data_IF_101374226523
#
_entry.id   IF_101374226523
#
_cell.length_a   1.000
_cell.length_b   1.000
_cell.length_c   1.000
_cell.angle_alpha   90.00
_cell.angle_beta   90.00
_cell.angle_gamma   90.00
#
_symmetry.space_group_name_H-M   'P 1'
#
loop_
_entity.id
_entity.type
_entity.pdbx_description
1 polymer ?
#
# COMPACT_ATOMS: atom_id res chain seq x y z
N UNK A 1 -25.51 4.00 65.93
CA UNK A 1 -24.66 4.52 65.33
C UNK A 1 -24.40 3.17 64.35
N UNK A 2 -24.80 2.21 64.00
CA UNK A 2 -24.05 1.03 63.41
C UNK A 2 -25.26 1.45 61.89
N UNK A 3 -26.40 2.10 62.03
CA UNK A 3 -26.75 2.53 60.61
C UNK A 3 -25.97 3.99 59.73
N UNK A 4 -25.57 4.31 60.35
CA UNK A 4 -24.23 5.46 59.45
C UNK A 4 -23.41 4.74 59.00
N UNK A 5 -22.75 4.11 59.54
CA UNK A 5 -21.52 3.66 58.71
C UNK A 5 -21.82 2.88 58.21
N UNK A 6 -22.99 1.99 57.91
CA UNK A 6 -23.32 1.06 56.34
C UNK A 6 -23.37 1.86 55.59
N UNK A 7 -24.12 3.26 55.23
CA UNK A 7 -24.46 4.34 54.18
C UNK A 7 -22.67 4.43 53.57
N UNK A 8 -22.11 5.26 54.80
CA UNK A 8 -20.91 5.51 54.30
C UNK A 8 -19.74 4.09 53.80
N UNK A 9 -20.05 2.98 54.28
CA UNK A 9 -19.04 2.33 53.20
C UNK A 9 -19.93 1.60 51.77
N UNK A 10 -21.36 1.72 51.84
CA UNK A 10 -22.43 1.56 50.46
C UNK A 10 -21.77 2.62 49.45
N UNK A 11 -21.56 3.83 49.55
CA UNK A 11 -20.93 5.11 48.80
C UNK A 11 -19.62 4.67 48.39
N UNK A 12 -18.77 4.56 49.47
CA UNK A 12 -17.51 4.02 49.27
C UNK A 12 -17.21 2.70 48.27
N UNK A 13 -18.01 2.26 48.31
CA UNK A 13 -18.24 0.69 47.08
C UNK A 13 -18.60 0.94 46.23
N UNK A 14 -19.25 1.77 45.70
CA UNK A 14 -20.14 2.40 44.72
C UNK A 14 -19.07 3.54 43.93
N UNK A 15 -18.24 4.44 44.51
CA UNK A 15 -17.79 5.18 44.21
C UNK A 15 -15.77 4.37 43.57
N UNK A 16 -16.12 3.78 44.50
CA UNK A 16 -14.59 2.72 43.75
C UNK A 16 -15.03 1.81 42.94
N UNK A 17 -16.48 1.62 42.61
CA UNK A 17 -16.51 1.07 41.55
C UNK A 17 -16.92 1.75 39.89
N UNK A 18 -16.86 3.09 39.97
CA UNK A 18 -16.65 3.88 39.05
C UNK A 18 -15.54 4.06 38.57
N UNK A 19 -14.70 3.85 39.66
CA UNK A 19 -12.87 3.91 38.99
C UNK A 19 -12.42 2.85 37.98
N UNK A 20 -13.39 1.90 38.31
CA UNK A 20 -12.74 1.02 37.07
C UNK A 20 -13.56 0.84 35.63
N UNK A 21 -13.65 1.86 35.23
CA UNK A 21 -13.52 2.07 33.71
C UNK A 21 -11.86 1.73 33.28
N UNK A 22 -11.73 0.26 33.04
CA UNK A 22 -10.27 0.00 32.44
C UNK A 22 -11.22 0.30 31.11
N UNK A 23 -10.39 1.10 30.64
CA UNK A 23 -10.01 1.69 29.27
C UNK A 23 -9.65 -0.17 28.58
N UNK A 24 -10.83 -0.88 28.09
CA UNK A 24 -10.17 -1.15 27.03
C UNK A 24 -9.63 -0.98 25.75
N UNK A 25 -8.41 -1.37 25.66
CA UNK A 25 -7.61 -1.16 24.32
C UNK A 25 -8.13 -1.63 23.66
N UNK A 26 -8.64 -0.73 22.35
CA UNK A 26 -8.80 -0.84 21.20
C UNK A 26 -8.04 -1.94 20.83
N UNK A 27 -8.52 -2.35 19.29
CA UNK A 27 -7.73 -3.21 18.41
C UNK A 27 -7.53 -3.10 17.01
N UNK A 28 -6.87 -2.82 16.25
CA UNK A 28 -6.11 -2.65 15.01
C UNK A 28 -5.62 -3.29 14.24
N UNK A 29 -6.60 -4.09 13.29
CA UNK A 29 -6.25 -5.10 12.10
C UNK A 29 -5.56 -4.19 11.21
N UNK A 30 -4.17 -4.47 10.62
CA UNK A 30 -3.18 -3.81 9.10
C UNK A 30 -3.39 -4.70 8.68
N UNK A 31 -4.42 -4.75 7.52
CA UNK A 31 -4.56 -5.65 6.10
C UNK A 31 -3.04 -5.48 5.51
N UNK A 32 -1.75 -6.25 5.07
CA UNK A 32 -0.81 -6.08 3.85
C UNK A 32 -0.81 -6.49 3.02
N UNK A 33 0.85 -7.35 2.69
CA UNK A 33 0.44 -8.01 1.65
C UNK A 33 1.14 -9.52 1.90
N UNK A 34 1.32 -10.97 1.33
CA UNK A 34 2.02 -11.80 1.40
C UNK A 34 3.18 -11.72 2.24
N UNK A 35 4.01 -12.49 2.78
CA UNK A 35 5.03 -12.67 3.89
C UNK A 35 6.51 -12.26 2.59
N UNK A 36 7.05 -10.99 3.16
CA UNK A 36 8.44 -10.86 2.02
C UNK A 36 8.10 -9.59 1.48
N UNK A 37 6.49 -9.41 1.43
CA UNK A 37 6.24 -8.14 0.53
C UNK A 37 6.22 -6.72 0.88
N UNK A 38 6.41 -5.53 0.23
CA UNK A 38 6.49 -4.46 1.14
C UNK A 38 5.62 -3.91 1.79
N UNK A 39 4.20 -4.33 1.53
CA UNK A 39 3.10 -3.54 2.50
C UNK A 39 3.47 -4.88 3.87
N UNK A 40 3.65 -5.78 3.93
CA UNK A 40 3.89 -6.86 5.03
C UNK A 40 5.08 -6.18 5.94
N UNK A 41 6.11 -5.88 5.21
CA UNK A 41 7.42 -5.14 5.70
C UNK A 41 6.71 -3.59 6.61
N UNK A 42 5.87 -2.77 5.25
CA UNK A 42 5.86 -1.55 5.86
C UNK A 42 4.68 -1.81 7.43
N UNK A 43 3.40 -2.51 6.99
CA UNK A 43 2.19 -2.85 8.12
C UNK A 43 2.59 -3.59 9.36
N UNK A 44 3.96 -4.09 9.69
CA UNK A 44 4.41 -4.54 10.65
C UNK A 44 5.37 -3.97 11.16
N UNK A 45 6.02 -2.40 10.57
CA UNK A 45 6.51 -1.75 11.16
C UNK A 45 5.72 -0.46 11.84
N UNK A 46 4.69 -0.12 11.02
CA UNK A 46 3.19 0.72 11.45
C UNK A 46 3.07 -0.13 12.98
N UNK A 47 2.52 -1.58 12.91
CA UNK A 47 2.06 -1.34 14.01
C UNK A 47 2.93 -1.57 14.91
N UNK A 48 4.67 -1.83 15.46
CA UNK A 48 5.24 -1.50 16.32
C UNK A 48 5.44 -0.28 16.88
N UNK A 49 5.51 0.85 15.61
CA UNK A 49 5.58 2.19 16.68
C UNK A 49 4.44 2.53 16.87
N UNK A 50 2.74 2.20 16.28
CA UNK A 50 1.64 2.48 17.26
C UNK A 50 1.62 2.01 18.54
N UNK A 51 2.01 0.57 18.26
CA UNK A 51 1.68 0.03 20.03
C UNK A 51 3.28 0.64 20.63
N UNK A 52 4.35 0.88 20.40
CA UNK A 52 5.49 1.75 20.91
C UNK A 52 4.66 2.88 21.44
N UNK A 53 4.15 3.79 20.70
CA UNK A 53 3.11 4.71 20.99
C UNK A 53 2.39 4.84 22.27
N UNK A 54 1.88 3.36 22.84
CA UNK A 54 1.13 3.38 23.86
C UNK A 54 -0.41 3.90 24.28
N UNK A 55 -0.81 4.77 22.83
CA UNK A 55 -2.20 5.37 22.68
C UNK A 55 -3.34 4.76 22.89
N UNK A 56 -3.29 3.64 23.72
CA UNK A 56 -4.30 2.83 23.64
C UNK A 56 -5.03 1.66 23.02
N UNK A 57 -4.60 1.82 21.44
CA UNK A 57 -4.41 1.00 20.57
C UNK A 57 -3.76 0.08 20.46
N UNK A 58 -3.82 -1.50 20.19
CA UNK A 58 -3.00 -2.68 20.06
C UNK A 58 -3.22 -2.89 18.56
N UNK A 59 -2.02 -2.39 17.55
CA UNK A 59 -2.05 -2.70 16.53
C UNK A 59 -1.28 -4.38 16.23
N UNK A 60 -2.06 -4.98 15.26
CA UNK A 60 -1.57 -6.40 14.51
C UNK A 60 -1.53 -6.52 13.04
N UNK A 61 -0.36 -6.71 12.44
CA UNK A 61 -0.71 -6.87 11.01
C UNK A 61 -0.76 -8.28 10.39
N UNK A 62 -2.00 -8.42 9.36
CA UNK A 62 -2.15 -9.25 9.03
C UNK A 62 -2.29 -9.59 7.42
N UNK A 63 -2.06 -10.70 6.99
CA UNK A 63 -1.51 -11.00 5.29
C UNK A 63 -2.75 -10.82 4.69
N UNK A 64 -2.21 -9.93 3.17
CA UNK A 64 -3.38 -9.24 2.58
C UNK A 64 -2.79 -9.63 0.82
N UNK A 65 -3.49 -8.29 0.70
CA UNK A 65 -3.01 -7.72 -0.97
C UNK A 65 -3.97 -6.53 -1.13
N UNK A 66 -3.85 -6.11 -2.12
CA UNK A 66 -4.74 -4.68 -2.16
C UNK A 66 -6.43 -5.07 -2.54
N UNK A 67 -6.40 -5.95 -3.14
CA UNK A 67 -7.74 -6.38 -3.47
C UNK A 67 -8.49 -7.00 -2.43
N UNK A 68 -7.54 -7.97 -1.48
CA UNK A 68 -8.22 -8.20 -0.47
C UNK A 68 -8.24 -7.05 0.48
N UNK A 69 -7.72 -6.42 1.07
CA UNK A 69 -7.67 -5.52 2.14
C UNK A 69 -8.95 -5.03 1.91
N UNK A 70 -9.08 -4.25 0.91
CA UNK A 70 -10.32 -3.49 0.19
C UNK A 70 -11.51 -4.13 0.81
N UNK A 71 -11.82 -5.30 0.35
CA UNK A 71 -12.95 -6.42 0.47
C UNK A 71 -12.81 -6.33 1.89
N UNK A 72 -11.91 -6.85 2.91
CA UNK A 72 -11.74 -7.22 4.31
C UNK A 72 -12.54 -5.68 5.02
N UNK A 73 -11.71 -4.45 4.75
CA UNK A 73 -12.11 -3.14 4.91
C UNK A 73 -13.55 -2.95 5.51
N UNK A 74 -14.40 -3.28 3.91
CA UNK A 74 -15.79 -2.97 4.43
C UNK A 74 -16.52 -4.38 4.82
N UNK A 75 -15.94 -5.03 5.00
CA UNK A 75 -16.69 -6.43 5.89
C UNK A 75 -16.73 -6.32 7.20
N UNK A 76 -15.33 -5.18 7.42
CA UNK A 76 -15.39 -4.65 9.28
C UNK A 76 -13.87 -6.30 9.57
N UNK A 77 -13.54 -7.10 8.20
CA UNK A 77 -12.49 -7.98 8.95
C UNK A 77 -11.15 -7.25 9.44
N UNK A 78 -10.81 -6.18 9.04
CA UNK A 78 -9.62 -5.44 9.52
C UNK A 78 -10.23 -3.84 9.53
N UNK A 79 -9.26 -3.06 10.72
CA UNK A 79 -9.59 -1.47 10.53
C UNK A 79 -9.01 -0.59 9.18
N UNK A 80 -7.54 -1.09 8.85
CA UNK A 80 -6.82 -0.79 8.39
C UNK A 80 -6.23 -1.52 6.88
N UNK A 81 -5.88 -0.91 6.12
CA UNK A 81 -5.92 -1.94 5.02
C UNK A 81 -4.38 -1.07 4.23
N UNK A 82 -3.36 -1.51 3.67
CA UNK A 82 -2.29 -1.32 2.89
C UNK A 82 -2.45 -1.42 1.55
N UNK A 83 -3.10 -0.53 0.39
CA UNK A 83 -3.75 -0.46 -0.63
C UNK A 83 -3.01 -0.07 -2.17
N UNK A 84 -2.62 -0.09 -2.96
CA UNK A 84 -1.82 1.15 -4.07
C UNK A 84 -3.53 1.65 -4.93
N UNK A 85 -2.81 2.61 -5.01
CA UNK A 85 -4.26 3.95 -5.45
C UNK A 85 -4.34 3.47 -6.61
N UNK A 86 -3.83 2.55 -7.34
CA UNK A 86 -4.55 2.01 -8.64
C UNK A 86 -5.57 1.13 -8.07
N UNK A 87 -5.63 0.39 -7.44
CA UNK A 87 -6.55 -0.91 -7.11
C UNK A 87 -7.53 -0.31 -5.90
N UNK A 88 -7.59 0.60 -5.30
CA UNK A 88 -8.53 2.05 -4.92
C UNK A 88 -9.21 2.36 -5.42
N UNK A 89 -8.69 2.91 -6.54
CA UNK A 89 -9.91 3.43 -7.66
C UNK A 89 -10.74 2.47 -8.43
N UNK A 90 -10.39 1.40 -8.69
CA UNK A 90 -10.61 -0.05 -9.33
C UNK A 90 -11.91 -0.71 -8.09
N UNK A 91 -11.52 -0.19 -7.10
CA UNK A 91 -12.46 -0.80 -5.78
C UNK A 91 -13.53 0.37 -5.64
N UNK A 92 -13.03 1.90 -5.81
CA UNK A 92 -14.08 3.16 -5.28
C UNK A 92 -15.32 3.12 -6.36
N UNK A 93 -14.42 2.48 -7.99
CA UNK A 93 -15.28 2.15 -9.37
C UNK A 93 -15.99 1.17 -9.31
N UNK A 94 -15.87 0.36 -8.66
CA UNK A 94 -16.58 -1.26 -8.81
C UNK A 94 -15.90 -1.57 -10.94
N UNK A 95 -14.44 -1.08 -10.73
CA UNK A 95 -14.14 -1.59 -11.60
C UNK A 95 -13.12 -3.17 -11.22
N UNK A 96 -12.31 -3.83 -12.71
CA UNK A 96 -11.48 -4.62 -12.31
C UNK A 96 -12.04 -5.47 -11.39
N UNK A 97 -11.41 -6.23 -10.23
CA UNK A 97 -11.73 -7.09 -9.50
C UNK A 97 -12.81 -6.88 -8.56
N UNK A 98 -13.57 -5.95 -8.35
CA UNK A 98 -14.96 -5.14 -8.23
C UNK A 98 -16.11 -5.66 -8.90
N UNK A 99 -17.10 -6.19 -8.31
CA UNK A 99 -18.28 -6.39 -9.40
C UNK A 99 -19.44 -4.72 -9.12
N UNK A 100 -19.18 -3.76 -7.48
CA UNK A 100 -20.01 -2.92 -7.28
C UNK A 100 -19.18 -1.99 -6.73
N UNK A 101 -18.89 -0.62 -6.34
CA UNK A 101 -18.49 0.40 -5.91
C UNK A 101 -18.30 -0.16 -4.40
N UNK A 102 -17.16 0.46 -3.63
CA UNK A 102 -17.09 0.43 -2.42
C UNK A 102 -16.61 1.54 -1.61
N UNK A 103 -18.24 2.55 -1.89
CA UNK A 103 -18.74 3.74 -1.38
C UNK A 103 -18.03 3.81 0.18
N UNK A 104 -17.69 2.95 1.23
CA UNK A 104 -17.53 3.20 2.11
C UNK A 104 -15.95 3.24 2.64
N UNK A 105 -15.21 2.98 1.70
CA UNK A 105 -13.32 2.92 1.66
C UNK A 105 -13.36 4.25 1.94
N UNK A 106 -12.87 4.63 3.32
CA UNK A 106 -11.73 6.20 3.22
C UNK A 106 -10.30 6.21 3.15
N UNK A 107 -9.94 7.38 2.65
CA UNK A 107 -8.30 7.44 2.66
C UNK A 107 -7.99 7.60 4.39
N UNK A 108 -6.74 7.07 4.72
CA UNK A 108 -5.70 7.31 5.93
C UNK A 108 -4.28 8.28 5.59
N UNK A 109 -4.12 7.61 4.90
CA UNK A 109 -2.50 8.07 4.78
C UNK A 109 -2.01 8.01 3.09
N UNK A 110 -1.31 9.00 2.80
CA UNK A 110 -0.09 8.15 1.64
C UNK A 110 1.18 7.94 2.54
N UNK A 111 2.09 6.77 1.70
CA UNK A 111 2.96 5.95 2.75
C UNK A 111 4.40 6.43 1.85
N UNK A 112 4.17 5.75 0.53
CA UNK A 112 5.01 5.85 -0.45
C UNK A 112 5.18 5.78 -1.68
N UNK A 113 5.87 6.51 -2.85
CA UNK A 113 5.40 6.03 -4.51
C UNK A 113 6.09 4.95 -4.54
N UNK A 114 5.42 4.53 -5.41
CA UNK A 114 5.84 3.11 -6.12
C UNK A 114 5.94 2.86 -7.47
N UNK A 115 7.48 2.94 -7.79
CA UNK A 115 7.44 3.03 -9.20
C UNK A 115 7.66 1.84 -9.71
N UNK A 116 6.91 1.65 -10.72
CA UNK A 116 7.20 0.75 -11.84
C UNK A 116 8.29 0.01 -12.07
N UNK A 117 8.50 -1.16 -12.19
CA UNK A 117 10.27 -1.60 -12.69
C UNK A 117 8.98 -2.70 -13.79
N UNK A 118 9.60 -2.15 -14.65
CA UNK A 118 9.24 -2.99 -15.93
C UNK A 118 10.50 -4.10 -16.61
N UNK A 119 10.34 -4.86 -16.06
CA UNK A 119 11.88 -6.29 -15.81
C UNK A 119 11.63 -7.14 -17.22
N UNK A 120 12.68 -7.69 -17.61
CA UNK A 120 12.16 -8.71 -18.65
C UNK A 120 13.47 -9.51 -19.03
N UNK A 121 13.48 -10.75 -19.91
CA UNK A 121 14.42 -11.56 -19.62
C UNK A 121 14.43 -11.90 -21.22
N UNK A 122 15.44 -11.68 -21.59
CA UNK A 122 15.98 -12.33 -23.53
C UNK A 122 16.19 -11.17 -24.07
N UNK A 123 17.34 -11.40 -25.08
CA UNK A 123 18.06 -10.22 -25.63
C UNK A 123 16.94 -10.05 -27.02
N UNK A 124 15.80 -10.34 -27.03
CA UNK A 124 14.88 -10.26 -27.92
C UNK A 124 13.90 -9.38 -27.40
N UNK A 125 13.74 -8.77 -26.22
CA UNK A 125 12.84 -7.87 -25.19
C UNK A 125 13.60 -6.64 -24.92
N UNK A 126 13.28 -5.48 -26.11
CA UNK A 126 13.77 -4.70 -26.07
C UNK A 126 13.33 -3.53 -25.76
N UNK A 127 11.35 -3.33 -26.01
CA UNK A 127 10.73 -2.55 -25.79
C UNK A 127 9.14 -3.75 -25.28
N UNK A 128 8.34 -2.60 -25.03
CA UNK A 128 6.98 -3.20 -24.30
C UNK A 128 6.67 -3.84 -25.21
N UNK A 129 6.51 -3.40 -26.21
CA UNK A 129 5.45 -3.85 -28.04
C UNK A 129 6.32 -5.53 -27.48
N UNK A 130 7.65 -5.66 -27.63
CA UNK A 130 8.00 -7.46 -27.57
C UNK A 130 7.52 -8.38 -26.64
N UNK A 131 6.39 -7.86 -25.91
CA UNK A 131 5.39 -8.80 -25.02
C UNK A 131 4.73 -9.59 -25.81
N UNK A 132 4.09 -8.99 -26.99
CA UNK A 132 3.32 -9.76 -27.72
C UNK A 132 3.69 -10.77 -28.20
N UNK A 133 2.65 -11.71 -28.00
CA UNK A 133 2.97 -13.52 -27.81
C UNK A 133 3.85 -13.86 -26.96
N UNK A 134 3.90 -13.12 -25.89
CA UNK A 134 5.39 -13.53 -24.95
C UNK A 134 4.24 -14.02 -23.28
N UNK A 135 5.20 -14.83 -22.82
CA UNK A 135 4.85 -15.15 -21.57
C UNK A 135 5.07 -14.32 -20.10
N UNK A 136 3.96 -13.87 -20.33
CA UNK A 136 3.71 -12.36 -18.87
C UNK A 136 3.36 -12.74 -17.62
N UNK A 137 3.53 -12.25 -16.72
CA UNK A 137 3.51 -12.72 -15.38
C UNK A 137 2.57 -11.22 -14.67
N UNK A 138 1.05 -11.53 -14.33
CA UNK A 138 0.53 -10.46 -13.93
C UNK A 138 0.11 -10.42 -12.53
N UNK A 139 1.18 -11.29 -11.81
CA UNK A 139 1.40 -11.54 -10.70
C UNK A 139 -0.29 -12.73 -9.89
N UNK A 140 0.10 -12.73 -8.51
CA UNK A 140 -1.14 -13.82 -7.80
C UNK A 140 -2.40 -13.03 -7.61
N UNK A 141 -3.49 -14.57 -8.49
CA UNK A 141 -4.67 -13.35 -8.20
C UNK A 141 -4.92 -12.64 -6.50
N UNK A 142 -5.10 -11.38 -6.47
CA UNK A 142 -5.66 -10.40 -5.66
C UNK A 142 -4.76 -9.47 -5.30
N UNK A 143 -3.76 -9.93 -5.87
CA UNK A 143 -2.12 -8.81 -6.25
C UNK A 143 -2.57 -7.56 -6.77
N UNK A 144 -2.37 -6.00 -6.62
CA UNK A 144 -2.77 -4.98 -7.26
C UNK A 144 -1.88 -5.01 -8.79
N UNK A 145 -0.46 -6.02 -8.49
CA UNK A 145 0.15 -5.37 -9.82
C UNK A 145 -0.95 -5.80 -11.21
N UNK A 146 -1.48 -7.06 -11.51
CA UNK A 146 -2.30 -7.21 -12.60
C UNK A 146 -2.75 -5.83 -12.96
N UNK A 147 -3.49 -4.75 -12.16
CA UNK A 147 -4.09 -3.50 -12.83
C UNK A 147 -2.76 -2.64 -13.51
N UNK A 148 -1.68 -2.91 -12.82
CA UNK A 148 -0.67 -2.05 -13.81
C UNK A 148 -0.07 -2.83 -14.96
N UNK A 149 -0.25 -3.96 -14.97
CA UNK A 149 -0.13 -4.70 -16.55
C UNK A 149 -1.05 -4.06 -17.34
N UNK A 150 -2.04 -4.41 -16.88
CA UNK A 150 -3.25 -4.14 -17.92
C UNK A 150 -3.39 -2.70 -18.26
N UNK A 151 -2.94 -1.42 -17.61
CA UNK A 151 -2.89 -0.39 -18.28
C UNK A 151 -1.60 0.17 -18.79
N UNK A 152 -0.42 -0.69 -18.55
CA UNK A 152 0.56 -0.41 -19.20
C UNK A 152 0.45 -0.82 -20.65
N UNK A 153 -0.03 -2.33 -20.72
CA UNK A 153 -0.08 -2.91 -21.99
C UNK A 153 -1.40 -2.05 -22.66
N UNK A 154 -2.38 -1.82 -22.40
CA UNK A 154 -3.55 -0.87 -23.14
C UNK A 154 -2.87 0.18 -23.71
N UNK A 155 -1.57 1.28 -22.55
CA UNK A 155 -1.24 1.96 -23.61
C UNK A 155 -0.39 2.08 -24.91
N UNK A 156 0.01 0.37 -24.84
CA UNK A 156 0.67 -0.21 -25.99
C UNK A 156 -0.47 -0.33 -26.96
N UNK A 157 -1.16 -0.44 -26.93
CA UNK A 157 -2.66 -1.20 -28.13
C UNK A 157 -2.02 -2.80 -27.43
N UNK A 158 -2.19 -3.36 -26.34
CA UNK A 158 -2.02 -4.68 -26.09
C UNK A 158 -3.24 -5.06 -24.83
N UNK A 159 -3.50 -6.41 -25.06
CA UNK A 159 -4.64 -6.64 -23.99
C UNK A 159 -4.33 -7.68 -23.60
N UNK A 160 -5.02 -8.66 -22.81
CA UNK A 160 -4.55 -10.20 -22.30
C UNK A 160 -4.62 -11.19 -23.09
N UNK A 161 -5.29 -10.58 -24.17
CA UNK A 161 -4.99 -11.38 -25.19
C UNK A 161 -3.97 -11.61 -26.48
N UNK A 162 -3.21 -10.48 -26.03
CA UNK A 162 -2.23 -10.67 -26.62
C UNK A 162 -0.73 -11.02 -26.15
N UNK A 163 -0.98 -11.34 -25.24
CA UNK A 163 0.27 -11.94 -24.15
C UNK A 163 -0.14 -13.15 -23.60
N UNK A 164 0.73 -14.05 -23.25
CA UNK A 164 0.44 -15.55 -22.56
C UNK A 164 0.51 -15.32 -21.02
N UNK A 165 -0.73 -15.14 -20.37
CA UNK A 165 -0.81 -13.93 -18.91
C UNK A 165 -0.17 -15.49 -18.32
N UNK A 166 0.76 -15.22 -17.36
CA UNK A 166 1.18 -16.29 -16.27
C UNK A 166 0.74 -15.63 -14.87
N UNK A 167 0.30 -16.44 -13.89
CA UNK A 167 0.49 -15.93 -12.57
C UNK A 167 0.32 -16.75 -11.06
N UNK A 168 2.14 -16.01 -10.66
CA UNK A 168 2.60 -16.61 -10.11
C UNK A 168 2.84 -15.47 -8.73
N UNK A 169 3.11 -16.14 -7.84
CA UNK A 169 3.58 -15.53 -6.51
C UNK A 169 4.63 -14.91 -6.58
N UNK A 170 4.92 -13.83 -5.37
CA UNK A 170 6.10 -13.26 -5.47
C UNK A 170 7.41 -13.53 -5.94
N UNK A 171 7.60 -14.68 -4.88
CA UNK A 171 9.30 -14.97 -5.25
C UNK A 171 9.15 -16.70 -6.44
N UNK A 172 7.50 -16.74 -6.87
CA UNK A 172 7.57 -18.00 -8.13
C UNK A 172 7.65 -16.65 -9.17
N UNK A 173 7.63 -15.86 -9.16
CA UNK A 173 7.58 -14.67 -10.55
C UNK A 173 9.37 -14.46 -10.60
N UNK A 174 9.86 -14.09 -9.60
CA UNK A 174 11.72 -13.89 -9.75
C UNK A 174 12.19 -14.84 -10.52
N UNK A 175 11.64 -15.65 -9.68
CA UNK A 175 12.36 -17.32 -10.61
C UNK A 175 12.07 -17.63 -12.02
N UNK A 176 10.96 -17.50 -12.28
CA UNK A 176 10.58 -17.56 -13.49
C UNK A 176 10.84 -16.79 -14.89
N UNK A 177 11.28 -15.48 -13.80
CA UNK A 177 11.76 -14.30 -14.70
C UNK A 177 13.37 -14.45 -14.89
N UNK A 178 14.40 -14.96 -13.98
CA UNK A 178 15.55 -15.12 -13.71
C UNK A 178 15.69 -16.54 -15.04
N UNK A 179 14.62 -17.82 -14.80
CA UNK A 179 15.02 -18.43 -15.87
C UNK A 179 14.74 -18.32 -16.91
N UNK A 180 13.66 -17.47 -17.17
CA UNK A 180 13.23 -17.12 -18.63
C UNK A 180 11.40 -17.54 -18.75
N UNK A 181 11.42 -18.51 -18.30
CA UNK A 181 10.12 -18.91 -18.07
C UNK A 181 8.92 -18.36 -18.47
N UNK A 182 8.94 -16.74 -17.83
CA UNK A 182 8.25 -15.30 -18.47
C UNK A 182 8.84 -14.63 -19.28
N UNK A 183 8.67 -13.98 -19.38
CA UNK A 183 9.84 -12.96 -20.50
C UNK A 183 9.82 -11.39 -19.84
N UNK A 184 8.36 -11.20 -19.30
CA UNK A 184 8.19 -9.65 -18.68
C UNK A 184 7.01 -9.90 -17.71
N UNK A 185 7.56 -9.01 -16.48
CA UNK A 185 6.84 -8.98 -15.44
C UNK A 185 6.80 -7.18 -15.04
N UNK A 186 5.73 -6.73 -14.88
CA UNK A 186 5.91 -5.17 -14.11
C UNK A 186 5.81 -5.46 -12.71
N UNK A 187 6.83 -4.58 -11.80
CA UNK A 187 6.79 -4.74 -10.12
C UNK A 187 6.90 -3.19 -9.62
N UNK A 188 5.91 -2.94 -8.72
CA UNK A 188 5.90 -1.89 -8.29
C UNK A 188 6.24 -2.33 -6.67
N UNK A 189 7.57 -1.49 -6.69
CA UNK A 189 8.13 -1.47 -5.07
C UNK A 189 9.25 -0.06 -5.57
N UNK A 190 9.67 -0.06 -3.99
CA UNK A 190 10.76 1.24 -3.76
C UNK A 190 11.84 0.79 -4.76
N UNK A 191 12.88 1.66 -5.44
CA UNK A 191 14.10 1.57 -5.49
C UNK A 191 15.13 2.52 -4.77
N UNK A 192 16.32 2.06 -4.89
CA UNK A 192 16.76 0.38 -5.41
C UNK A 192 15.57 -0.68 -4.37
N UNK A 193 15.60 -2.23 -4.98
CA UNK A 193 14.67 -2.76 -4.14
C UNK A 193 15.44 -4.08 -4.24
N UNK A 194 16.27 -4.96 -3.18
CA UNK A 194 17.04 -5.99 -3.20
C UNK A 194 16.41 -7.47 -4.35
N UNK A 195 15.48 -7.55 -4.61
CA UNK A 195 14.76 -8.23 -4.79
C UNK A 195 14.99 -8.37 -6.70
N UNK A 196 14.68 -7.07 -6.95
CA UNK A 196 15.12 -6.33 -8.52
C UNK A 196 16.65 -6.65 -8.47
N UNK A 197 17.46 -6.36 -7.84
CA UNK A 197 18.84 -6.55 -7.80
C UNK A 197 19.27 -7.84 -7.73
N UNK A 198 18.61 -8.66 -7.12
CA UNK A 198 19.02 -10.00 -7.17
C UNK A 198 18.41 -10.82 -8.85
N UNK A 199 17.28 -9.99 -9.62
CA UNK A 199 17.19 -10.49 -10.40
C UNK A 199 17.57 -9.67 -11.92
N UNK A 200 18.42 -8.62 -11.66
CA UNK A 200 19.66 -8.07 -12.39
C UNK A 200 20.92 -9.04 -12.83
N UNK A 201 21.07 -9.60 -11.34
CA UNK A 201 22.40 -10.30 -11.32
C UNK A 201 21.93 -11.28 -12.03
N UNK A 202 20.88 -11.88 -12.18
CA UNK A 202 20.52 -13.52 -13.17
C UNK A 202 20.09 -12.59 -14.16
N UNK A 203 20.58 -12.02 -15.23
CA UNK A 203 20.69 -11.29 -15.93
C UNK A 203 18.79 -10.94 -16.72
N UNK A 204 18.12 -10.60 -15.89
CA UNK A 204 16.79 -9.63 -16.26
C UNK A 204 17.59 -8.16 -16.47
N UNK A 205 16.72 -7.48 -17.00
CA UNK A 205 16.75 -6.09 -17.58
C UNK A 205 15.63 -5.33 -17.30
N UNK A 206 15.55 -4.22 -17.45
CA UNK A 206 14.78 -2.84 -16.70
C UNK A 206 14.62 -2.47 -18.34
N UNK A 207 13.07 -1.91 -18.27
CA UNK A 207 13.07 -1.24 -19.72
C UNK A 207 12.11 -0.05 -19.35
N UNK A 208 12.42 1.32 -20.00
CA UNK A 208 11.88 2.66 -19.24
C UNK A 208 10.30 2.46 -20.39
N UNK A 209 9.22 2.88 -19.68
CA UNK A 209 7.85 3.15 -20.44
C UNK A 209 8.25 4.54 -21.13
N UNK A 210 7.72 4.09 -22.86
CA UNK A 210 7.78 5.84 -23.58
C UNK A 210 7.51 6.69 -23.07
N UNK A 211 7.73 7.54 -23.38
CA UNK A 211 7.39 9.37 -22.55
C UNK A 211 6.03 9.36 -22.95
N UNK A 212 5.58 9.26 -24.68
CA UNK A 212 4.36 9.24 -24.92
C UNK A 212 3.18 8.87 -24.39
N UNK A 213 3.84 7.08 -23.52
CA UNK A 213 2.69 6.31 -23.19
C UNK A 213 2.42 6.72 -21.73
N UNK A 214 3.65 7.02 -20.89
CA UNK A 214 3.70 7.57 -19.42
C UNK A 214 3.04 8.36 -19.65
N UNK A 215 2.83 9.88 -20.15
CA UNK A 215 1.82 10.96 -20.21
C UNK A 215 0.69 10.69 -20.32
N UNK A 216 0.69 9.65 -21.58
CA UNK A 216 -1.33 9.34 -21.57
C UNK A 216 -1.56 8.77 -20.43
N UNK A 217 -0.97 7.32 -19.95
CA UNK A 217 -0.80 6.75 -18.65
C UNK A 217 -1.87 7.64 -17.25
N UNK A 218 -0.87 8.83 -17.01
CA UNK A 218 -0.93 9.82 -16.27
C UNK A 218 -2.29 10.17 -16.36
N UNK A 219 -2.45 10.36 -17.68
CA UNK A 219 -3.59 11.65 -17.78
C UNK A 219 -5.41 10.81 -17.74
N UNK A 220 -5.08 9.40 -18.41
CA UNK A 220 -6.38 8.44 -18.09
C UNK A 220 -6.18 8.30 -16.38
N UNK A 221 -5.24 8.24 -15.90
CA UNK A 221 -5.20 7.39 -14.46
C UNK A 221 -4.61 8.07 -13.82
N UNK A 222 -5.01 8.93 -13.25
CA UNK A 222 -4.71 10.37 -12.55
C UNK A 222 -4.27 10.40 -10.85
N UNK A 223 -4.75 8.36 -10.62
CA UNK A 223 -4.11 7.83 -9.33
C UNK A 223 -2.54 7.66 -9.96
N UNK A 224 -2.20 7.85 -10.90
CA UNK A 224 -0.25 7.73 -11.11
C UNK A 224 0.05 8.50 -11.31
N UNK A 225 1.22 9.22 -10.60
CA UNK A 225 2.40 9.94 -11.30
C UNK A 225 3.57 9.57 -12.00
N UNK A 226 3.96 10.44 -12.87
CA UNK A 226 5.13 10.41 -13.81
C UNK A 226 6.05 10.04 -12.40
N UNK A 227 7.47 9.10 -12.76
CA UNK A 227 7.92 8.81 -12.00
C UNK A 227 9.65 8.45 -12.52
N UNK A 228 10.56 8.52 -12.40
CA UNK A 228 12.04 7.87 -12.66
C UNK A 228 12.85 7.11 -11.81
N UNK A 229 13.08 6.16 -11.60
CA UNK A 229 14.55 5.85 -11.48
C UNK A 229 15.41 5.82 -11.43
N UNK A 230 16.36 6.66 -10.91
CA UNK A 230 17.88 7.74 -11.37
C UNK A 230 19.26 6.54 -11.80
N UNK A 231 19.18 7.15 -12.74
CA UNK A 231 20.51 6.55 -13.29
C UNK A 231 21.58 5.75 -12.26
N UNK A 232 22.22 4.93 -12.45
CA UNK A 232 23.20 3.88 -11.30
C UNK A 232 21.81 3.47 -10.38
N UNK A 233 20.68 3.30 -9.99
CA UNK A 233 20.31 2.94 -8.90
C UNK A 233 19.99 1.46 -8.97
N UNK A 234 20.78 0.93 -10.31
CA UNK A 234 20.88 -0.59 -10.33
C UNK A 234 22.37 -0.59 -10.88
N UNK A 235 23.21 -1.71 -10.80
CA UNK A 235 24.03 -2.00 -11.52
C UNK A 235 23.63 -2.51 -12.94
N UNK A 236 24.95 -1.73 -13.93
CA UNK A 236 24.00 -2.07 -15.64
C UNK A 236 23.40 -0.80 -16.35
N UNK A 237 22.94 0.14 -15.36
CA UNK A 237 21.61 0.92 -15.50
C UNK A 237 22.22 2.49 -15.44
N UNK A 238 23.20 2.92 -15.79
CA UNK A 238 24.08 4.45 -15.87
C UNK A 238 22.78 5.79 -16.21
N UNK A 239 21.61 5.29 -17.16
CA UNK A 239 21.01 6.21 -17.62
C UNK A 239 19.31 6.05 -16.61
N UNK A 240 19.07 6.97 -16.84
CA UNK A 240 17.66 7.42 -15.99
C UNK A 240 16.44 5.89 -16.38
N UNK A 241 15.94 5.97 -15.48
CA UNK A 241 14.76 4.73 -15.92
C UNK A 241 13.15 5.33 -16.10
N UNK A 242 12.83 6.03 -17.09
CA UNK A 242 11.44 6.64 -16.91
C UNK A 242 9.99 5.56 -17.08
N UNK A 243 9.48 5.84 -15.97
CA UNK A 243 8.37 4.82 -15.83
C UNK A 243 6.94 5.31 -15.11
N UNK A 244 5.71 4.86 -14.43
CA UNK A 244 5.08 5.63 -13.32
C UNK A 244 5.25 5.34 -12.15
N UNK A 245 4.31 5.94 -11.49
CA UNK A 245 4.57 5.07 -10.08
C UNK A 245 2.70 5.45 -9.61
N UNK A 246 2.55 4.50 -8.47
CA UNK A 246 1.34 4.60 -7.95
C UNK A 246 2.00 5.24 -6.30
N UNK A 247 0.57 5.19 -5.40
CA UNK A 247 1.18 5.40 -4.15
C UNK A 247 0.44 4.49 -3.42
N UNK A 248 1.56 3.67 -2.13
CA UNK A 248 0.96 2.76 -1.55
C UNK A 248 0.43 3.84 -0.42
N UNK A 249 -0.75 3.68 0.12
CA UNK A 249 -2.05 4.16 0.89
C UNK A 249 -2.22 3.27 1.95
N UNK A 250 -2.38 3.58 2.82
CA UNK A 250 -3.14 3.05 3.89
C UNK A 250 -4.95 3.74 3.78
N UNK A 251 -5.66 2.46 4.02
CA UNK A 251 -7.00 3.09 3.91
C UNK A 251 -7.80 2.63 5.10
N UNK A 252 -9.07 2.79 5.53
CA UNK A 252 -9.88 2.09 6.33
C UNK A 252 -11.36 2.25 5.73
N UNK A 253 -12.34 1.72 6.56
CA UNK A 253 -13.85 1.80 6.05
C UNK A 253 -14.06 3.28 7.10
N UNK A 254 -15.43 3.32 6.74
CA UNK A 254 -16.01 4.48 7.50
C UNK A 254 -16.74 4.38 8.89
N UNK A 255 -16.84 3.12 9.27
CA UNK A 255 -17.02 2.61 10.11
C UNK A 255 -16.41 2.13 11.34
N UNK A 256 -14.85 2.66 10.63
CA UNK A 256 -13.83 2.36 11.88
C UNK A 256 -14.01 3.64 12.89
N UNK A 257 -13.74 3.43 13.97
CA UNK A 257 -14.02 4.64 15.28
C UNK A 257 -12.80 5.76 14.90
N UNK A 258 -13.84 7.01 14.44
CA UNK A 258 -12.80 8.21 14.27
C UNK A 258 -11.53 8.28 15.23
N UNK A 259 -11.56 7.86 16.69
CA UNK A 259 -10.87 8.06 17.75
C UNK A 259 -9.38 7.23 17.07
N UNK A 260 -10.03 5.96 16.97
CA UNK A 260 -8.62 4.61 16.35
C UNK A 260 -7.96 5.46 15.17
N UNK A 261 -8.68 5.77 14.12
CA UNK A 261 -8.17 6.18 12.90
C UNK A 261 -7.28 7.58 13.33
N UNK A 262 -7.92 8.61 14.16
CA UNK A 262 -6.90 9.85 14.61
C UNK A 262 -5.80 9.30 15.38
N UNK A 263 -5.99 8.30 16.52
CA UNK A 263 -4.93 8.14 16.90
C UNK A 263 -3.67 7.25 16.59
N UNK A 264 -4.01 6.35 15.20
CA UNK A 264 -3.33 5.94 14.09
C UNK A 264 -2.14 6.82 13.64
N UNK A 265 -3.07 7.82 12.29
CA UNK A 265 -2.43 8.74 12.08
C UNK A 265 -1.49 9.36 12.95
N UNK A 266 -1.82 10.12 14.17
CA UNK A 266 -1.09 10.55 14.84
C UNK A 266 0.19 10.46 15.62
N UNK A 267 0.12 8.83 15.97
CA UNK A 267 1.07 7.71 16.02
C UNK A 267 2.50 8.02 15.00
N UNK A 268 1.71 7.66 14.15
CA UNK A 268 2.36 7.29 12.74
C UNK A 268 3.38 8.73 12.35
N UNK A 269 2.61 9.77 12.35
CA UNK A 269 3.28 11.10 11.68
C UNK A 269 4.03 11.48 13.17
N UNK A 270 3.93 11.87 14.28
CA UNK A 270 4.54 12.01 15.49
C UNK A 270 6.24 10.92 15.32
N UNK A 271 5.83 10.07 15.01
CA UNK A 271 7.14 8.95 14.86
C UNK A 271 7.49 8.61 13.93
N UNK A 272 7.30 9.82 12.53
CA UNK A 272 8.14 9.34 11.43
C UNK A 272 9.31 9.01 10.81
N UNK A 273 9.99 9.96 11.91
CA UNK A 273 11.48 9.61 12.18
C UNK A 273 11.65 7.93 12.62
N UNK A 274 11.30 7.50 13.84
CA UNK A 274 11.12 6.20 13.96
C UNK A 274 10.38 4.96 12.72
N UNK A 275 9.64 5.48 12.00
CA UNK A 275 9.55 4.83 10.90
C UNK A 275 10.50 5.15 9.71
N UNK A 276 11.42 6.27 9.45
CA UNK A 276 12.30 6.21 8.58
C UNK A 276 13.59 5.49 8.96
N UNK A 277 13.84 5.42 10.24
CA UNK A 277 14.71 4.61 10.50
C UNK A 277 14.75 3.37 10.69
N UNK A 278 13.34 2.59 10.66
CA UNK A 278 13.30 1.14 10.67
C UNK A 278 13.26 0.74 9.15
N UNK A 279 12.45 1.21 8.14
CA UNK A 279 12.50 1.24 6.91
C UNK A 279 12.06 2.55 6.04
N UNK A 280 13.99 2.98 5.77
CA UNK A 280 14.38 4.01 5.15
C UNK A 280 13.94 3.71 4.07
N UNK A 281 14.10 3.07 3.28
CA UNK A 281 13.91 2.89 1.91
C UNK A 281 11.99 3.15 0.92
N UNK A 282 11.03 2.41 2.26
CA UNK A 282 9.44 3.13 2.20
C UNK A 282 8.92 4.03 2.84
N UNK A 283 10.00 4.65 3.68
CA UNK A 283 9.41 5.64 4.30
C UNK A 283 10.16 7.14 4.24
N UNK A 284 11.33 7.12 2.90
CA UNK A 284 12.21 8.41 2.65
C UNK A 284 11.43 9.31 2.59
N UNK A 285 9.88 9.34 1.92
CA UNK A 285 9.26 10.49 2.19
C UNK A 285 7.97 10.76 2.50
N UNK A 286 7.55 10.19 3.58
CA UNK A 286 6.90 9.52 4.47
C UNK A 286 6.76 11.23 5.17
N UNK A 287 5.66 12.31 5.25
CA UNK A 287 6.15 13.18 5.99
C UNK A 287 4.17 14.04 5.51
N UNK A 288 4.11 15.27 6.26
CA UNK A 288 2.84 16.33 6.21
C UNK A 288 2.77 16.07 4.74
N UNK A 289 3.74 16.58 4.00
CA UNK A 289 3.49 16.94 2.59
C UNK A 289 3.31 16.40 1.36
N UNK A 290 3.59 15.07 1.74
CA UNK A 290 3.11 14.24 1.40
C UNK A 290 2.00 13.34 1.17
N UNK A 291 1.31 13.23 2.34
CA UNK A 291 0.21 12.89 2.92
C UNK A 291 -0.98 12.30 2.92
N UNK A 292 -1.64 13.63 1.36
CA UNK A 292 -2.40 13.31 0.63
C UNK A 292 -1.74 12.96 -0.84
N UNK A 293 -0.94 12.44 -1.03
CA UNK A 293 -0.47 11.64 -2.46
C UNK A 293 -1.03 10.43 -2.44
N UNK A 294 -1.67 10.86 -3.90
CA UNK A 294 -2.99 9.70 -4.88
C UNK A 294 -4.43 9.07 -3.57
N UNK A 295 -4.54 11.13 -3.54
CA UNK A 295 -5.91 10.57 -2.17
C UNK A 295 -6.70 10.85 -3.36
N UNK A 296 -7.94 9.77 -3.95
CA UNK A 296 -8.79 9.48 -4.85
C UNK A 296 -9.72 9.01 -4.34
N UNK A 297 -10.12 8.73 -2.82
CA UNK A 297 -11.22 8.80 -2.11
C UNK A 297 -11.55 10.07 -0.85
N UNK A 298 -12.88 10.49 -0.21
CA UNK A 298 -13.14 10.85 1.05
C UNK A 298 -11.88 10.25 1.93
N UNK A 299 -11.17 11.62 2.55
CA UNK A 299 -10.57 11.56 3.71
C UNK A 299 -11.21 10.90 4.79
N UNK A 300 -10.64 10.03 5.21
CA UNK A 300 -11.15 9.35 7.19
C UNK A 300 -11.51 10.60 8.00
N UNK A 301 -12.85 11.12 8.57
CA UNK A 301 -12.89 11.88 9.76
C UNK A 301 -11.71 11.82 11.01
N UNK A 302 -11.40 10.79 11.31
CA UNK A 302 -10.09 10.75 12.33
C UNK A 302 -9.08 10.96 11.78
N UNK A 303 -8.30 10.93 10.48
CA UNK A 303 -7.50 11.31 9.70
C UNK A 303 -7.82 12.91 9.69
N UNK A 304 -8.48 13.07 9.01
CA UNK A 304 -9.13 14.72 8.68
C UNK A 304 -8.56 15.53 9.70
N UNK A 305 -9.27 15.04 11.05
CA UNK A 305 -9.29 15.54 12.18
C UNK A 305 -7.49 15.80 12.54
N UNK A 306 -6.77 15.03 12.31
CA UNK A 306 -5.19 15.24 12.64
C UNK A 306 -4.83 15.81 11.56
N UNK A 307 -5.14 15.69 10.50
CA UNK A 307 -4.41 16.90 9.27
C UNK A 307 -5.03 18.39 9.37
N UNK A 308 -5.89 18.70 10.20
CA UNK A 308 -6.48 19.78 10.21
C UNK A 308 -6.00 20.43 11.79
N UNK A 309 -5.60 19.85 12.78
CA UNK A 309 -4.66 19.84 13.99
C UNK A 309 -3.40 20.35 13.49
N UNK A 310 -3.00 19.94 12.27
CA UNK A 310 -1.23 19.83 12.18
C UNK A 310 -1.30 21.07 10.72
N UNK A 311 -2.81 21.78 10.43
CA UNK A 311 -2.72 22.66 9.44
C UNK A 311 -2.42 22.51 8.02
N UNK A 312 -2.19 20.83 7.66
CA UNK A 312 -2.42 20.49 6.52
C UNK A 312 -3.03 21.22 5.81
N UNK A 313 -4.66 20.56 6.06
CA UNK A 313 -5.88 21.08 5.30
C UNK A 313 -7.11 21.60 6.43
N UNK A 314 -7.61 22.84 5.96
CA UNK A 314 -8.47 23.78 6.65
C UNK A 314 -10.02 22.79 7.00
#
# INVERSE_FOLDING_TARGET
MIRKTVKSIFAAAVVLALATCAFADDFARIGTSSVGGGFYLIGNTIAQVGNAANNGVNYTAVTGGSTKNLNALVKGDIEFGMCQSATIDEGVNGKGAFKKPLTSLRFVAAIYPMPCHVLVKGDDMKTIEDFRGKPIDFGAIGQGIETYCRIILNAYGMTDKDVKVNRYGKTESAEALKTGEVKGNFWTTTAPNAQVTDMITGGVRLLSIDEDKRQQIVKEHPYFALATIPGGTYDGFPEDLKTIAAIGVLCSDEKVSEEVVYKTVKAMFENANALKERLPNYFKTFGPEHALDGCSMPIHPGAEKYYKEIGLIK
#
